data_IF_515923342312
#
_entry.id   IF_515923342312
#
_cell.length_a   1.000
_cell.length_b   1.000
_cell.length_c   1.000
_cell.angle_alpha   90.00
_cell.angle_beta   90.00
_cell.angle_gamma   90.00
#
_symmetry.space_group_name_H-M   'P 1'
#
loop_
_entity.id
_entity.type
_entity.pdbx_description
1 polymer ?
#
# COMPACT_ATOMS: atom_id res chain seq x y z
N UNK A 1 22.06 18.84 66.90
CA UNK A 1 20.80 18.47 66.12
C UNK A 1 21.31 17.85 64.74
N UNK A 2 20.65 17.05 64.18
CA UNK A 2 21.47 16.31 63.02
C UNK A 2 23.26 15.98 62.87
N UNK A 3 23.50 14.77 63.03
CA UNK A 3 23.20 13.16 62.46
C UNK A 3 23.34 13.25 60.77
N UNK A 4 24.31 12.26 60.75
CA UNK A 4 24.53 11.28 59.63
C UNK A 4 25.21 11.91 58.51
N UNK A 5 26.07 10.52 57.86
CA UNK A 5 26.83 9.54 58.29
C UNK A 5 27.33 9.44 56.84
N UNK A 6 28.48 8.82 56.89
CA UNK A 6 29.79 8.25 55.41
C UNK A 6 28.92 7.32 55.43
N UNK A 7 28.61 6.82 53.76
CA UNK A 7 28.42 6.07 52.92
C UNK A 7 29.55 5.78 51.74
N UNK A 8 30.52 5.26 51.82
CA UNK A 8 30.99 4.20 50.79
C UNK A 8 31.04 4.32 49.49
N UNK A 9 31.29 4.57 48.68
CA UNK A 9 31.25 4.43 47.10
C UNK A 9 31.81 2.76 46.67
N UNK A 10 31.19 1.95 46.77
CA UNK A 10 30.84 0.23 45.69
C UNK A 10 30.81 0.37 44.95
N UNK A 11 32.31 0.13 44.34
CA UNK A 11 32.34 -0.39 42.68
C UNK A 11 31.74 -1.53 42.76
N UNK A 12 30.52 -1.75 42.13
CA UNK A 12 30.14 -2.86 41.47
C UNK A 12 30.12 -3.04 40.25
N UNK A 13 30.94 -3.64 39.39
CA UNK A 13 31.27 -4.31 38.16
C UNK A 13 30.30 -5.21 38.26
N UNK A 14 28.65 -5.10 37.29
CA UNK A 14 27.77 -6.38 37.18
C UNK A 14 27.48 -5.93 35.53
N UNK A 15 27.61 -6.96 35.07
CA UNK A 15 27.20 -7.84 34.44
C UNK A 15 26.75 -6.80 32.82
N UNK A 16 27.03 -5.98 31.71
CA UNK A 16 26.71 -5.84 30.77
C UNK A 16 26.77 -7.27 29.73
N UNK A 17 25.89 -8.19 30.28
CA UNK A 17 26.06 -9.00 29.24
C UNK A 17 24.87 -8.67 28.57
N UNK A 18 25.39 -8.21 27.00
CA UNK A 18 24.55 -7.80 25.80
C UNK A 18 23.68 -8.86 25.86
N UNK A 19 22.30 -9.12 25.94
CA UNK A 19 21.02 -10.02 25.55
C UNK A 19 21.55 -9.22 23.91
N UNK A 20 21.72 -9.87 23.23
CA UNK A 20 21.91 -10.09 21.61
C UNK A 20 20.51 -10.75 21.16
N UNK A 21 19.17 -10.49 21.66
CA UNK A 21 17.94 -10.67 21.09
C UNK A 21 18.32 -10.56 19.42
N UNK A 22 18.68 -11.96 19.24
CA UNK A 22 18.32 -12.64 17.97
C UNK A 22 17.56 -11.50 17.15
N UNK A 23 17.22 -10.53 16.98
CA UNK A 23 16.14 -10.01 16.02
C UNK A 23 16.20 -11.33 15.14
N UNK A 24 14.59 -11.86 14.91
CA UNK A 24 13.73 -13.04 13.96
C UNK A 24 14.54 -11.83 12.61
N UNK A 25 15.14 -12.61 11.42
CA UNK A 25 15.62 -12.23 10.32
C UNK A 25 14.57 -11.66 9.70
N UNK A 26 14.57 -10.52 9.05
CA UNK A 26 13.59 -9.84 8.26
C UNK A 26 13.23 -10.64 7.21
N UNK A 27 11.72 -10.65 6.71
CA UNK A 27 11.21 -11.69 6.02
C UNK A 27 12.00 -11.26 4.70
N UNK A 28 12.34 -11.81 3.25
CA UNK A 28 12.64 -11.66 1.85
C UNK A 28 11.46 -11.06 1.14
N UNK A 29 10.43 -11.69 1.51
CA UNK A 29 9.13 -11.28 1.22
C UNK A 29 7.99 -11.23 1.62
N UNK A 30 7.25 -9.86 1.74
CA UNK A 30 5.98 -9.54 2.50
C UNK A 30 4.93 -8.91 1.70
N UNK A 31 4.08 -9.59 1.66
CA UNK A 31 2.55 -8.59 0.64
C UNK A 31 1.87 -8.44 2.18
N UNK A 32 1.15 -7.33 2.15
CA UNK A 32 -0.07 -6.49 2.63
C UNK A 32 -1.26 -6.83 2.16
N UNK A 33 -2.11 -8.24 2.35
CA UNK A 33 -3.31 -8.43 2.21
C UNK A 33 -4.59 -7.48 2.49
N UNK A 34 -5.89 -7.23 1.90
CA UNK A 34 -7.06 -6.97 2.30
C UNK A 34 -6.89 -5.52 1.75
N UNK A 35 -5.81 -4.86 0.52
CA UNK A 35 -6.53 -3.70 -0.17
C UNK A 35 -7.33 -4.03 -1.58
N UNK A 36 -9.14 -3.76 -1.30
CA UNK A 36 -9.65 -4.08 -2.26
C UNK A 36 -8.80 -4.72 -4.16
N UNK A 37 -9.31 -5.66 -5.08
CA UNK A 37 -9.03 -5.18 -6.17
C UNK A 37 -10.17 -4.69 -7.02
N UNK A 38 -10.06 -3.15 -7.05
CA UNK A 38 -10.80 -2.63 -7.72
C UNK A 38 -10.41 -2.69 -9.46
N UNK A 39 -11.36 -2.63 -10.05
CA UNK A 39 -11.00 -2.03 -11.63
C UNK A 39 -11.42 -0.94 -11.65
N UNK A 40 -11.06 -0.47 -13.14
CA UNK A 40 -11.15 1.34 -13.29
C UNK A 40 -12.56 1.49 -13.64
N UNK A 41 -12.96 2.50 -12.71
CA UNK A 41 -14.02 3.50 -12.82
C UNK A 41 -14.96 3.88 -14.23
N UNK A 42 -15.71 4.26 -14.74
CA UNK A 42 -16.25 5.27 -15.32
C UNK A 42 -17.58 6.13 -14.26
N UNK A 43 -17.09 7.61 -14.62
CA UNK A 43 -18.06 8.16 -13.71
C UNK A 43 -18.98 8.71 -14.91
N UNK A 44 -20.50 8.67 -14.07
CA UNK A 44 -21.49 9.17 -14.89
C UNK A 44 -21.15 10.61 -15.00
N UNK A 45 -21.37 11.21 -15.66
CA UNK A 45 -21.64 12.53 -15.97
C UNK A 45 -23.17 13.73 -15.80
N UNK A 46 -23.73 12.90 -15.92
CA UNK A 46 -25.70 13.45 -15.88
C UNK A 46 -25.91 13.82 -17.15
N UNK A 47 -25.05 14.33 -18.02
CA UNK A 47 -25.16 14.62 -19.53
C UNK A 47 -23.76 14.14 -20.20
N UNK A 48 -23.67 13.58 -21.47
CA UNK A 48 -22.49 13.16 -22.09
C UNK A 48 -22.43 11.99 -21.89
N UNK A 49 -20.68 11.30 -22.63
CA UNK A 49 -20.64 9.96 -22.39
C UNK A 49 -19.72 9.62 -20.96
N UNK A 50 -20.08 8.68 -20.31
CA UNK A 50 -18.84 8.84 -19.33
C UNK A 50 -17.16 9.19 -19.08
N UNK A 51 -16.84 9.37 -18.16
CA UNK A 51 -15.43 9.81 -18.05
C UNK A 51 -14.84 8.91 -17.29
N UNK A 52 -13.08 8.85 -17.16
CA UNK A 52 -12.89 7.44 -16.89
C UNK A 52 -12.05 8.37 -15.41
N UNK A 53 -12.22 7.56 -14.29
CA UNK A 53 -11.94 7.94 -13.17
C UNK A 53 -10.71 8.49 -12.91
N UNK A 54 -9.26 7.66 -13.64
CA UNK A 54 -8.30 7.52 -13.53
C UNK A 54 -7.25 6.73 -12.31
N UNK A 55 -5.81 6.43 -12.82
CA UNK A 55 -5.42 5.62 -12.37
C UNK A 55 -5.03 6.89 -10.53
N UNK A 56 -5.04 7.72 -10.75
CA UNK A 56 -4.70 8.43 -9.27
C UNK A 56 -5.53 8.47 -8.43
N UNK A 57 -7.63 8.52 -8.68
CA UNK A 57 -8.42 8.57 -7.95
C UNK A 57 -8.54 7.04 -7.10
N UNK A 58 -8.26 5.85 -8.19
CA UNK A 58 -8.28 4.51 -8.17
C UNK A 58 -7.06 4.09 -6.59
N UNK A 59 -6.07 4.61 -7.14
CA UNK A 59 -5.34 3.94 -6.40
C UNK A 59 -5.29 4.60 -4.24
N UNK A 60 -5.97 5.67 -4.54
CA UNK A 60 -6.39 6.31 -3.32
C UNK A 60 -7.90 5.88 -2.94
N UNK A 61 -8.77 5.58 -3.76
CA UNK A 61 -9.88 4.34 -3.32
C UNK A 61 -9.28 3.42 -2.75
N UNK A 62 -8.72 2.32 -2.88
CA UNK A 62 -8.28 1.10 -2.71
C UNK A 62 -6.94 1.65 -1.60
N UNK A 63 -6.45 2.83 -1.35
CA UNK A 63 -5.15 3.03 -0.02
C UNK A 63 -6.58 3.00 0.96
N UNK A 64 -7.60 4.01 0.61
CA UNK A 64 -8.03 4.18 2.31
C UNK A 64 -9.25 3.40 2.39
N UNK A 65 -10.15 2.62 1.15
CA UNK A 65 -10.43 1.39 1.28
C UNK A 65 -9.77 0.85 2.35
N UNK A 66 -8.61 0.27 2.39
CA UNK A 66 -7.79 -0.43 3.11
C UNK A 66 -8.01 -0.05 4.53
N UNK A 67 -7.56 1.24 4.89
CA UNK A 67 -7.59 2.13 6.13
C UNK A 67 -9.11 2.17 6.94
N UNK A 68 -10.02 2.16 5.85
CA UNK A 68 -11.45 1.50 6.90
C UNK A 68 -11.77 0.46 7.28
N UNK A 69 -11.31 -0.54 6.74
CA UNK A 69 -11.26 -1.97 7.05
C UNK A 69 -10.50 -2.37 8.14
N UNK A 70 -9.15 -1.71 8.23
CA UNK A 70 -8.09 -2.07 9.49
C UNK A 70 -8.07 -1.41 10.55
N UNK A 71 -8.36 0.02 9.98
CA UNK A 71 -8.70 0.53 11.61
C UNK A 71 -10.26 1.28 11.37
N UNK A 72 -10.81 1.03 11.05
CA UNK A 72 -12.72 1.59 11.19
C UNK A 72 -12.60 3.10 10.53
N UNK A 73 -11.87 3.51 10.01
CA UNK A 73 -12.42 4.48 8.91
C UNK A 73 -13.41 4.62 8.37
N UNK A 74 -13.95 5.55 7.86
CA UNK A 74 -15.26 5.81 6.88
C UNK A 74 -14.53 6.75 5.50
N UNK A 75 -13.96 6.55 5.09
CA UNK A 75 -13.60 7.15 3.46
C UNK A 75 -14.31 6.84 2.66
N UNK A 76 -14.59 5.31 2.19
CA UNK A 76 -15.07 5.02 1.42
C UNK A 76 -16.70 4.25 2.09
N UNK A 77 -16.71 3.58 2.71
CA UNK A 77 -17.53 2.92 3.34
C UNK A 77 -19.15 3.56 3.32
N UNK A 78 -18.75 4.69 3.81
CA UNK A 78 -20.56 5.27 4.00
C UNK A 78 -20.99 5.54 2.34
N UNK A 79 -20.30 5.58 1.15
CA UNK A 79 -20.72 5.69 0.46
C UNK A 79 -19.71 6.00 -1.19
N UNK A 80 -19.72 4.00 -1.20
CA UNK A 80 -18.59 3.26 -2.03
C UNK A 80 -18.26 4.19 -3.57
N UNK A 81 -19.58 4.03 -4.11
CA UNK A 81 -20.11 4.97 -5.50
C UNK A 81 -20.06 6.50 -5.47
N UNK A 82 -20.10 7.00 -4.70
CA UNK A 82 -19.79 8.72 -4.69
C UNK A 82 -18.18 9.07 -4.65
N UNK A 83 -18.05 7.96 -3.40
CA UNK A 83 -16.72 8.33 -2.96
C UNK A 83 -15.63 8.86 -3.87
N UNK A 84 -15.57 7.35 -5.18
CA UNK A 84 -14.18 7.86 -6.58
C UNK A 84 -14.42 9.18 -7.36
N UNK A 85 -15.94 9.48 -6.85
CA UNK A 85 -16.63 11.23 -7.92
C UNK A 85 -16.00 12.15 -7.34
N UNK A 86 -16.09 12.08 -5.91
CA UNK A 86 -15.49 13.30 -4.93
C UNK A 86 -13.67 13.11 -5.04
N UNK A 87 -13.02 11.95 -4.67
CA UNK A 87 -12.06 11.51 -4.67
C UNK A 87 -11.19 12.16 -6.24
N UNK A 88 -11.78 12.04 -7.20
CA UNK A 88 -11.68 12.59 -8.69
C UNK A 88 -11.39 13.79 -8.85
N UNK A 89 -12.78 14.42 -8.73
CA UNK A 89 -12.82 16.47 -8.14
C UNK A 89 -11.79 16.86 -7.81
N UNK A 90 -11.63 16.46 -6.28
CA UNK A 90 -10.42 17.36 -5.36
C UNK A 90 -9.16 16.46 -6.15
N UNK A 91 -9.01 15.92 -6.52
CA UNK A 91 -7.42 15.10 -7.56
C UNK A 91 -7.34 16.60 -8.52
N UNK A 92 -8.39 17.06 -9.04
CA UNK A 92 -8.35 17.37 -9.98
C UNK A 92 -7.73 16.78 -11.54
N UNK A 93 -8.54 15.54 -11.62
CA UNK A 93 -8.30 14.52 -12.43
C UNK A 93 -8.73 15.32 -13.72
N UNK A 94 -8.53 15.12 -14.73
CA UNK A 94 -8.72 15.19 -16.23
C UNK A 94 -9.07 14.49 -16.85
N UNK A 95 -10.08 14.62 -17.78
CA UNK A 95 -9.66 13.43 -19.07
C UNK A 95 -8.66 13.85 -20.07
N UNK A 96 -7.94 12.80 -20.45
CA UNK A 96 -7.21 13.11 -21.74
C UNK A 96 -7.42 12.20 -23.11
N UNK A 97 -7.52 12.58 -24.14
CA UNK A 97 -7.14 10.88 -25.40
C UNK A 97 -5.86 10.56 -25.48
N UNK A 98 -5.34 9.88 -24.97
CA UNK A 98 -4.09 8.76 -25.80
C UNK A 98 -4.42 7.97 -26.30
N UNK A 99 -3.69 7.93 -27.57
CA UNK A 99 -4.04 6.50 -28.48
C UNK A 99 -5.31 6.43 -28.56
N UNK A 100 -6.31 7.62 -28.97
CA UNK A 100 -8.01 7.21 -28.87
C UNK A 100 -8.92 7.19 -28.18
N UNK A 101 -7.71 6.32 -27.35
CA UNK A 101 -8.81 6.53 -25.88
C UNK A 101 -8.89 7.38 -24.61
N UNK A 102 -9.56 7.36 -24.29
CA UNK A 102 -9.90 8.42 -22.99
C UNK A 102 -9.37 7.87 -21.64
N UNK A 103 -8.79 8.43 -21.38
CA UNK A 103 -7.77 8.34 -20.17
C UNK A 103 -7.79 9.46 -18.93
N UNK A 104 -7.70 8.88 -17.61
CA UNK A 104 -8.15 9.62 -16.17
C UNK A 104 -6.74 10.74 -16.21
N UNK A 105 -6.53 11.49 -15.93
CA UNK A 105 -4.81 12.07 -15.85
C UNK A 105 -5.13 12.66 -14.57
N UNK A 106 -4.35 12.39 -13.25
CA UNK A 106 -3.97 13.09 -12.43
C UNK A 106 -2.64 13.93 -12.29
N UNK A 107 -2.58 14.88 -11.80
CA UNK A 107 -0.81 15.23 -11.86
C UNK A 107 -0.60 14.71 -10.68
N UNK A 108 0.91 14.89 -10.68
CA UNK A 108 1.59 14.73 -9.36
C UNK A 108 1.63 15.51 -8.27
N UNK A 109 1.47 16.84 -8.71
CA UNK A 109 1.35 17.62 -7.40
C UNK A 109 0.27 18.03 -7.08
N UNK A 110 -1.13 17.21 -7.95
CA UNK A 110 -2.40 17.22 -6.99
C UNK A 110 -3.20 16.39 -6.50
N UNK A 111 -2.06 15.06 -6.72
CA UNK A 111 -2.15 13.73 -5.67
C UNK A 111 -1.98 14.23 -4.24
N UNK A 112 -1.01 14.74 -3.60
CA UNK A 112 -1.22 14.62 -2.14
C UNK A 112 -2.80 15.81 -2.01
N UNK A 113 -2.50 17.66 -2.23
CA UNK A 113 -3.46 18.12 -1.66
C UNK A 113 -4.71 17.53 -2.17
N UNK A 114 -5.15 16.89 -2.63
CA UNK A 114 -6.33 16.36 -3.12
C UNK A 114 -6.84 14.85 -1.92
N UNK A 115 -5.58 14.24 -2.48
CA UNK A 115 -6.25 12.78 -1.03
C UNK A 115 -6.33 13.43 0.24
N UNK A 116 -5.25 14.40 0.89
CA UNK A 116 -5.61 15.33 2.40
C UNK A 116 -6.69 16.32 2.34
N UNK A 117 -7.64 16.90 0.98
CA UNK A 117 -8.30 17.48 1.52
C UNK A 117 -9.93 16.47 1.36
N UNK A 118 -10.13 15.02 0.41
CA UNK A 118 -10.65 14.25 0.91
C UNK A 118 -10.47 14.05 2.36
N UNK A 119 -9.47 13.59 2.81
CA UNK A 119 -9.34 12.98 4.69
C UNK A 119 -9.98 13.84 5.46
N UNK A 120 -9.66 14.98 5.42
CA UNK A 120 -10.08 16.44 6.27
C UNK A 120 -11.57 16.72 6.03
N UNK A 121 -11.95 16.43 5.10
CA UNK A 121 -13.99 16.27 5.02
C UNK A 121 -14.26 15.18 5.44
N UNK A 122 -13.34 14.40 6.47
CA UNK A 122 -14.61 13.10 7.16
C UNK A 122 -13.30 13.35 8.00
N UNK A 123 -12.54 13.64 8.53
CA UNK A 123 -11.87 13.80 9.76
C UNK A 123 -11.10 15.20 9.79
N UNK A 124 -11.73 15.90 10.35
CA UNK A 124 -11.01 17.73 10.28
C UNK A 124 -9.85 17.51 10.67
N UNK A 125 -9.41 17.10 11.67
CA UNK A 125 -7.72 16.65 12.48
C UNK A 125 -6.83 16.96 11.18
N UNK A 126 -7.41 16.31 9.69
CA UNK A 126 -6.77 15.96 8.65
C UNK A 126 -5.82 14.91 8.88
N UNK A 127 -4.77 14.56 7.74
CA UNK A 127 -3.84 13.77 7.56
C UNK A 127 -2.29 14.37 7.27
N UNK A 128 -1.47 14.01 7.35
CA UNK A 128 -0.12 13.91 7.02
C UNK A 128 0.17 13.22 5.87
N UNK A 129 0.69 13.44 4.81
CA UNK A 129 0.96 12.69 3.59
C UNK A 129 2.70 13.11 3.33
N UNK A 130 3.29 11.50 3.76
CA UNK A 130 4.75 11.77 3.08
C UNK A 130 4.40 11.34 1.75
N UNK A 131 5.68 11.94 1.30
CA UNK A 131 6.30 11.82 -0.05
C UNK A 131 7.44 11.57 -0.41
N UNK A 132 8.10 11.13 -1.24
CA UNK A 132 9.35 10.73 -2.18
C UNK A 132 9.93 10.67 -3.26
N UNK A 133 10.45 11.52 -4.07
CA UNK A 133 10.53 11.80 -5.47
C UNK A 133 11.84 11.59 -6.00
N UNK A 134 11.79 10.67 -6.99
CA UNK A 134 13.11 10.88 -7.97
C UNK A 134 13.47 9.13 -8.00
N UNK A 135 14.27 8.37 -7.58
CA UNK A 135 15.23 7.32 -7.78
C UNK A 135 14.67 6.27 -7.59
N UNK A 136 14.45 5.02 -8.74
CA UNK A 136 14.12 3.74 -8.15
C UNK A 136 14.34 2.81 -6.74
N UNK A 137 15.94 3.03 -6.68
CA UNK A 137 16.03 2.17 -5.25
C UNK A 137 15.84 3.30 -3.97
N UNK A 138 16.11 3.78 -3.92
CA UNK A 138 16.12 4.48 -2.59
C UNK A 138 14.09 5.03 -2.61
N UNK A 139 13.66 4.64 -3.62
CA UNK A 139 11.88 4.68 -3.47
C UNK A 139 11.74 2.55 -3.03
N UNK A 140 12.49 2.34 -3.72
CA UNK A 140 12.11 0.65 -3.27
C UNK A 140 12.49 0.40 -2.05
N UNK A 141 13.95 1.11 -1.24
CA UNK A 141 13.88 0.82 0.04
C UNK A 141 13.25 1.88 1.12
N UNK A 142 12.56 2.94 0.75
CA UNK A 142 11.44 3.41 1.80
C UNK A 142 9.85 2.71 1.06
N UNK A 143 9.97 2.30 0.06
CA UNK A 143 8.54 0.85 0.37
C UNK A 143 8.34 0.02 0.80
N UNK A 144 10.20 -0.83 0.96
CA UNK A 144 10.19 -1.83 2.15
C UNK A 144 9.99 -1.54 3.54
N UNK A 145 10.69 -0.39 3.96
CA UNK A 145 10.27 0.32 5.62
C UNK A 145 9.18 0.02 5.29
N UNK A 146 8.09 1.00 4.71
CA UNK A 146 6.69 1.29 5.11
C UNK A 146 6.20 -0.35 4.85
N UNK A 147 6.25 -1.04 3.90
CA UNK A 147 5.52 -2.24 4.26
C UNK A 147 6.00 -3.21 5.61
N UNK A 148 7.19 -3.46 5.42
CA UNK A 148 7.69 -3.86 6.56
C UNK A 148 6.85 -3.25 8.14
N UNK A 149 6.36 -1.81 8.03
CA UNK A 149 5.39 -1.07 9.52
C UNK A 149 3.92 -1.65 9.14
N UNK A 150 3.59 -2.41 8.09
CA UNK A 150 2.16 -2.68 7.81
C UNK A 150 1.53 -1.44 6.96
N UNK A 151 2.41 -0.65 6.20
CA UNK A 151 2.15 0.36 5.49
C UNK A 151 1.80 0.48 4.29
N UNK A 152 0.99 0.52 3.44
CA UNK A 152 0.13 0.09 2.45
C UNK A 152 0.69 1.69 1.65
N UNK A 153 0.99 1.90 0.33
CA UNK A 153 1.41 3.85 -0.36
C UNK A 153 1.26 2.95 -1.28
N UNK A 154 0.79 4.38 -2.19
CA UNK A 154 0.91 4.46 -3.41
C UNK A 154 2.08 4.96 -4.00
N UNK A 155 2.15 4.46 -5.52
CA UNK A 155 3.98 4.53 -6.20
C UNK A 155 3.13 5.22 -7.76
N UNK A 156 3.75 6.17 -8.14
CA UNK A 156 3.63 6.91 -9.43
C UNK A 156 4.96 6.30 -10.12
N UNK A 157 4.81 6.09 -11.34
CA UNK A 157 5.93 5.70 -12.35
C UNK A 157 5.74 5.41 -13.56
N UNK A 158 6.60 5.63 -14.39
CA UNK A 158 6.48 5.69 -16.08
C UNK A 158 6.11 4.01 -15.80
N UNK A 159 5.11 4.19 -17.01
CA UNK A 159 4.29 2.90 -17.39
C UNK A 159 5.20 2.32 -18.28
N UNK A 160 5.69 3.13 -19.29
CA UNK A 160 6.38 2.67 -20.52
C UNK A 160 7.69 2.84 -20.79
N UNK A 161 8.41 3.72 -19.93
CA UNK A 161 9.75 4.04 -19.88
C UNK A 161 10.23 5.24 -20.69
N UNK A 162 8.89 6.06 -21.01
CA UNK A 162 9.61 7.18 -22.09
C UNK A 162 9.82 8.28 -21.01
N UNK A 163 9.70 8.54 -19.57
CA UNK A 163 10.13 9.65 -18.77
C UNK A 163 8.73 11.01 -19.25
N UNK A 164 8.24 10.83 -19.45
CA UNK A 164 6.88 11.53 -19.77
C UNK A 164 5.76 11.49 -18.87
N UNK A 165 4.92 12.70 -19.17
CA UNK A 165 3.93 12.80 -18.22
C UNK A 165 2.82 11.71 -18.38
N UNK A 166 3.00 11.18 -19.73
CA UNK A 166 2.21 9.94 -20.02
C UNK A 166 2.70 9.05 -20.88
N UNK A 167 2.53 7.46 -20.81
CA UNK A 167 1.65 6.83 -19.61
C UNK A 167 2.37 6.82 -18.05
N UNK A 168 1.83 7.47 -17.45
CA UNK A 168 2.58 7.41 -16.45
C UNK A 168 0.83 6.79 -15.48
N UNK A 169 1.61 5.66 -14.31
CA UNK A 169 0.58 4.80 -13.62
C UNK A 169 0.58 5.06 -12.22
N UNK A 170 -0.54 5.47 -11.32
CA UNK A 170 -0.23 5.39 -9.57
C UNK A 170 -0.72 3.63 -9.57
N UNK A 171 -0.28 3.26 -8.70
CA UNK A 171 -0.89 1.92 -7.87
C UNK A 171 -0.72 1.99 -6.78
N UNK A 172 -1.30 0.66 -5.97
CA UNK A 172 -0.87 0.65 -4.59
C UNK A 172 0.09 -0.31 -4.26
N UNK A 173 1.41 0.13 -3.75
CA UNK A 173 2.40 -0.92 -3.31
C UNK A 173 1.81 -1.66 -1.68
N UNK A 174 1.78 -3.09 -2.27
CA UNK A 174 0.93 -3.32 -1.35
C UNK A 174 2.33 -4.83 -0.34
N UNK A 175 3.40 -4.80 -1.62
CA UNK A 175 4.79 -5.40 -1.24
C UNK A 175 5.85 -5.39 -1.15
N UNK A 176 6.83 -6.76 -1.30
CA UNK A 176 8.02 -6.35 -1.88
C UNK A 176 8.25 -7.73 -1.70
N UNK A 177 9.46 -8.31 -2.88
CA UNK A 177 10.68 -9.30 -2.53
C UNK A 177 11.77 -8.31 -2.82
N UNK A 178 12.67 -9.14 -2.07
CA UNK A 178 14.43 -8.46 -1.41
C UNK A 178 15.22 -9.87 -2.08
N UNK A 179 14.36 -11.19 -1.74
CA UNK A 179 15.28 -12.27 -2.08
C UNK A 179 16.38 -12.14 -3.28
N UNK A 180 17.08 -12.86 -2.94
CA UNK A 180 18.40 -13.11 -3.91
C UNK A 180 18.81 -11.40 -4.69
N UNK A 181 18.56 -10.25 -3.49
CA UNK A 181 18.98 -9.14 -3.84
C UNK A 181 18.33 -8.27 -5.06
N UNK A 182 17.22 -9.06 -5.31
CA UNK A 182 15.71 -8.25 -6.46
C UNK A 182 14.92 -7.34 -5.69
N UNK A 183 15.24 -6.67 -6.49
CA UNK A 183 14.60 -5.09 -6.29
C UNK A 183 12.90 -5.08 -6.77
N UNK A 184 11.77 -6.13 -6.47
CA UNK A 184 10.56 -6.20 -7.03
C UNK A 184 9.73 -5.64 -5.46
N UNK A 185 8.67 -4.63 -6.63
CA UNK A 185 6.98 -4.51 -5.41
C UNK A 185 6.53 -4.92 -6.25
N UNK A 186 5.38 -5.71 -5.09
CA UNK A 186 4.42 -5.89 -5.22
C UNK A 186 2.92 -4.48 -5.29
N UNK A 187 2.35 -4.77 -6.00
CA UNK A 187 1.34 -3.20 -6.47
C UNK A 187 0.12 -4.07 -6.99
N UNK A 188 -1.14 -3.66 -5.61
CA UNK A 188 -2.48 -3.36 -6.59
C UNK A 188 -2.39 -2.11 -7.74
N UNK A 189 -2.68 -2.65 -9.05
CA UNK A 189 -2.63 -1.61 -9.93
C UNK A 189 -4.11 -0.76 -10.03
N UNK A 190 -4.75 -1.72 -9.50
CA UNK A 190 -6.53 -1.21 -9.65
C UNK A 190 -7.53 -1.49 -11.42
N UNK A 191 -6.88 -2.53 -11.63
CA UNK A 191 -7.75 -3.28 -12.62
C UNK A 191 -7.74 -4.43 -12.72
N UNK A 192 -9.05 -4.55 -11.24
CA UNK A 192 -9.62 -5.44 -11.25
C UNK A 192 -9.02 -6.89 -10.51
N UNK A 193 -7.91 -7.02 -10.65
CA UNK A 193 -7.19 -8.15 -9.89
C UNK A 193 -6.43 -7.42 -8.89
N UNK A 194 -5.35 -8.76 -7.79
CA UNK A 194 -4.71 -8.01 -6.33
C UNK A 194 -3.79 -8.04 -6.98
N UNK A 195 -2.80 -8.27 -7.52
CA UNK A 195 -1.29 -8.26 -7.53
C UNK A 195 -0.42 -8.42 -9.04
N UNK A 196 -0.15 -7.24 -9.22
CA UNK A 196 1.21 -7.18 -10.42
C UNK A 196 2.94 -7.02 -9.71
N UNK A 197 3.67 -7.09 -10.23
CA UNK A 197 5.06 -7.30 -10.18
C UNK A 197 5.90 -5.98 -10.95
N UNK A 198 6.57 -5.06 -10.05
CA UNK A 198 7.28 -4.03 -10.32
C UNK A 198 8.61 -4.14 -10.28
N UNK A 199 9.31 -4.32 -11.24
CA UNK A 199 11.03 -4.11 -11.08
C UNK A 199 11.85 -2.88 -10.75
N UNK A 200 11.65 -2.49 -10.03
CA UNK A 200 12.29 -1.42 -9.60
C UNK A 200 13.91 -0.96 -9.91
N UNK A 201 14.59 -2.12 -10.54
CA UNK A 201 15.77 -2.24 -11.00
C UNK A 201 15.80 -1.90 -12.64
N UNK A 202 14.66 -1.83 -13.26
CA UNK A 202 14.62 -1.58 -14.09
C UNK A 202 14.30 -0.34 -14.76
N UNK A 203 15.10 1.06 -15.52
CA UNK A 203 15.29 2.11 -15.33
C UNK A 203 13.99 2.75 -16.63
N UNK A 204 13.30 2.05 -16.77
CA UNK A 204 12.13 2.18 -17.61
C UNK A 204 10.90 2.41 -16.52
N UNK A 205 10.89 2.02 -15.25
CA UNK A 205 9.54 2.80 -14.67
C UNK A 205 10.06 4.23 -14.18
N UNK A 206 11.07 4.44 -14.44
CA UNK A 206 11.79 5.96 -13.72
C UNK A 206 10.99 7.37 -14.85
N UNK A 207 10.52 8.62 -13.69
CA UNK A 207 10.76 8.56 -12.73
C UNK A 207 9.71 7.99 -11.97
N UNK A 208 10.46 8.08 -10.53
CA UNK A 208 9.10 7.05 -9.58
C UNK A 208 8.61 8.24 -8.17
N UNK A 209 7.46 8.24 -7.88
CA UNK A 209 7.27 9.49 -6.67
C UNK A 209 6.55 8.42 -6.00
N UNK A 210 6.88 8.21 -4.07
CA UNK A 210 6.07 7.41 -3.30
C UNK A 210 4.99 8.27 -2.72
N UNK A 211 4.18 8.20 -2.65
CA UNK A 211 3.19 8.81 -1.51
C UNK A 211 2.43 7.90 -0.66
N UNK A 212 2.42 8.57 0.61
CA UNK A 212 1.86 7.74 1.89
C UNK A 212 0.88 8.10 2.79
N UNK A 213 0.44 7.60 3.59
CA UNK A 213 -0.43 8.25 4.49
C UNK A 213 0.00 8.23 5.84
N UNK A 214 1.39 8.84 6.71
CA UNK A 214 1.94 9.32 7.68
C UNK A 214 1.46 8.86 9.10
N UNK A 215 0.07 9.90 8.93
CA UNK A 215 -0.78 10.04 10.01
C UNK A 215 -2.28 10.51 9.63
N UNK A 216 -2.61 10.43 10.40
CA UNK A 216 -4.53 10.30 10.61
C UNK A 216 -5.08 11.14 12.02
N UNK A 217 -5.16 12.56 11.80
CA UNK A 217 -5.64 13.10 13.19
C UNK A 217 -6.91 12.61 13.66
N UNK A 218 -7.02 12.29 14.16
CA UNK A 218 -8.29 12.18 15.53
C UNK A 218 -8.81 10.67 14.54
N UNK A 219 -7.96 9.60 14.67
CA UNK A 219 -8.99 8.49 14.57
C UNK A 219 -10.08 7.73 15.24
N UNK A 220 -10.52 7.04 14.95
CA UNK A 220 -12.14 6.38 15.24
C UNK A 220 -11.33 5.29 16.20
N UNK A 221 -12.15 4.86 17.18
CA UNK A 221 -11.93 4.32 18.80
C UNK A 221 -11.60 2.53 18.02
N UNK A 222 -10.64 2.85 17.34
CA UNK A 222 -9.72 1.23 17.14
C UNK A 222 -10.78 -0.05 16.86
N UNK A 223 -12.18 0.05 16.00
CA UNK A 223 -12.91 -1.12 15.78
C UNK A 223 -12.43 -1.06 14.49
N UNK A 224 -12.08 -2.60 13.92
CA UNK A 224 -12.45 -2.89 12.69
C UNK A 224 -13.13 -2.22 11.66
N UNK A 225 -13.08 -1.48 10.24
CA UNK A 225 -14.63 -1.03 9.37
C UNK A 225 -15.08 -2.01 8.63
N UNK A 226 -16.34 -2.04 7.86
CA UNK A 226 -16.76 -3.05 6.82
C UNK A 226 -15.93 -3.57 5.73
N UNK A 227 -15.43 -4.23 5.61
CA UNK A 227 -15.04 -4.71 4.03
C UNK A 227 -15.70 -4.19 2.95
N UNK A 228 -15.06 -3.59 1.77
CA UNK A 228 -15.36 -2.40 0.93
C UNK A 228 -14.70 -3.21 -0.53
N UNK A 229 -15.28 -3.73 -1.58
CA UNK A 229 -15.18 -4.22 -2.90
C UNK A 229 -14.77 -5.62 -2.63
N UNK A 230 -14.19 -6.03 -3.57
CA UNK A 230 -14.41 -7.85 -3.35
C UNK A 230 -13.51 -7.77 -2.59
N UNK A 231 -12.61 -9.21 -1.75
CA UNK A 231 -11.94 -9.74 -1.22
C UNK A 231 -10.81 -9.53 -1.84
N UNK A 232 -9.37 -9.77 -0.85
CA UNK A 232 -8.26 -9.68 -1.42
C UNK A 232 -7.75 -11.11 -1.87
N UNK A 233 -6.91 -11.61 -2.39
CA UNK A 233 -6.21 -12.84 -2.93
C UNK A 233 -7.16 -14.26 -3.05
N UNK A 234 -8.67 -13.89 -3.27
CA UNK A 234 -9.41 -15.04 -4.37
C UNK A 234 -8.96 -15.67 -5.18
N UNK A 235 -8.77 -17.36 -4.39
CA UNK A 235 -8.26 -18.38 -4.97
C UNK A 235 -6.48 -18.34 -4.47
N UNK A 236 -6.32 -17.57 -3.88
CA UNK A 236 -4.83 -17.53 -3.43
C UNK A 236 -4.60 -17.91 -2.33
N UNK A 237 -5.62 -18.09 -1.36
CA UNK A 237 -5.91 -18.50 -0.61
C UNK A 237 -5.81 -20.47 0.15
N UNK A 238 -4.90 -21.06 0.81
CA UNK A 238 -4.82 -22.82 0.82
C UNK A 238 -5.22 -22.94 1.83
N UNK A 239 -5.24 -23.92 2.53
CA UNK A 239 -5.11 -24.92 4.11
C UNK A 239 -4.13 -25.79 3.87
N UNK A 240 -2.80 -25.99 4.24
CA UNK A 240 -2.05 -26.79 4.72
C UNK A 240 -2.44 -28.37 4.97
N UNK A 241 -1.78 -29.51 5.11
CA UNK A 241 -1.88 -30.97 5.45
C UNK A 241 -1.96 -30.78 6.95
N UNK A 242 -1.64 -29.56 7.89
CA UNK A 242 -1.41 -29.40 9.41
C UNK A 242 -3.20 -28.48 9.50
N UNK A 243 -3.54 -28.27 8.44
CA UNK A 243 -4.46 -27.51 8.83
C UNK A 243 -4.81 -25.44 9.26
N UNK A 244 -2.99 -25.16 8.32
CA UNK A 244 -2.80 -24.13 8.46
C UNK A 244 -3.17 -23.05 7.10
N UNK A 245 -3.95 -22.11 7.60
CA UNK A 245 -3.85 -20.92 6.24
C UNK A 245 -2.62 -20.58 5.58
N UNK A 246 -1.83 -20.47 4.47
CA UNK A 246 -1.10 -20.14 3.84
C UNK A 246 -1.72 -19.57 2.42
N UNK A 247 -1.06 -18.58 1.98
CA UNK A 247 -1.12 -17.35 0.63
C UNK A 247 0.20 -18.05 -0.43
N UNK A 248 -0.84 -18.76 -1.36
CA UNK A 248 0.28 -18.48 -2.65
C UNK A 248 -0.38 -17.68 -3.83
N UNK A 249 0.32 -16.50 -3.75
CA UNK A 249 0.03 -15.67 -4.98
C UNK A 249 0.10 -15.79 -6.03
N UNK A 250 -0.85 -14.92 -7.05
CA UNK A 250 -0.46 -15.33 -8.56
C UNK A 250 0.04 -13.70 -8.69
N UNK A 251 0.95 -13.41 -9.38
CA UNK A 251 1.85 -12.02 -9.57
C UNK A 251 1.74 -11.78 -10.94
N UNK A 252 0.95 -10.89 -11.39
CA UNK A 252 1.43 -10.73 -13.01
C UNK A 252 2.32 -9.68 -13.37
N UNK A 253 3.18 -9.78 -14.68
CA UNK A 253 4.29 -9.13 -14.78
C UNK A 253 4.22 -7.63 -14.88
N UNK A 254 4.24 -6.15 -14.40
CA UNK A 254 4.36 -4.91 -15.08
C UNK A 254 4.11 -5.02 -16.64
N UNK A 255 5.05 -5.43 -17.27
CA UNK A 255 5.32 -4.80 -18.90
C UNK A 255 4.54 -6.25 -19.87
N UNK A 256 4.26 -7.10 -19.02
CA UNK A 256 3.22 -8.26 -19.71
C UNK A 256 2.38 -8.90 -18.69
N UNK A 257 0.86 -8.15 -18.44
CA UNK A 257 0.08 -8.07 -17.90
C UNK A 257 -0.88 -9.73 -18.29
N UNK A 258 -0.70 -9.90 -18.93
CA UNK A 258 -0.60 -11.58 -19.38
C UNK A 258 0.07 -12.62 -19.26
N UNK A 259 1.41 -12.30 -18.99
CA UNK A 259 2.39 -13.24 -17.89
C UNK A 259 2.10 -13.45 -16.55
N UNK A 260 2.59 -13.69 -15.34
CA UNK A 260 2.11 -13.95 -13.77
C UNK A 260 3.06 -15.08 -13.66
N UNK A 261 3.75 -14.64 -12.51
CA UNK A 261 4.40 -15.34 -11.68
C UNK A 261 3.72 -16.15 -10.54
N UNK A 262 3.88 -17.33 -9.95
CA UNK A 262 3.56 -17.85 -8.74
C UNK A 262 4.41 -18.19 -7.63
N UNK A 263 4.51 -17.52 -6.50
CA UNK A 263 5.03 -17.57 -5.43
C UNK A 263 4.66 -18.81 -4.76
N UNK A 264 5.75 -19.43 -3.84
CA UNK A 264 5.60 -20.89 -3.25
C UNK A 264 4.66 -20.38 -2.32
N UNK A 265 3.84 -21.32 -1.53
CA UNK A 265 3.30 -20.95 -0.31
C UNK A 265 4.08 -20.10 0.80
N UNK A 266 3.22 -19.04 1.41
CA UNK A 266 3.97 -18.12 2.59
C UNK A 266 4.19 -19.11 4.07
N UNK A 267 5.02 -19.00 4.14
CA UNK A 267 5.81 -19.37 5.50
C UNK A 267 4.90 -19.21 6.81
N UNK A 268 4.34 -17.51 6.91
CA UNK A 268 3.80 -17.23 7.94
C UNK A 268 2.38 -16.30 7.49
N UNK A 269 1.61 -16.26 8.24
CA UNK A 269 0.22 -15.72 7.87
C UNK A 269 -0.59 -15.18 8.91
N UNK A 270 -0.39 -13.90 9.02
CA UNK A 270 -0.79 -12.64 10.59
C UNK A 270 -2.38 -12.08 10.18
N UNK A 271 -3.27 -12.32 10.68
CA UNK A 271 -4.41 -11.92 10.67
C UNK A 271 -4.60 -10.37 11.22
N UNK A 272 -4.57 -9.43 10.52
CA UNK A 272 -4.85 -8.16 11.01
C UNK A 272 -5.89 -7.66 12.06
N UNK A 273 -7.27 -8.61 11.55
CA UNK A 273 -8.40 -8.42 12.12
C UNK A 273 -9.29 -9.46 12.25
N UNK A 274 -10.12 -9.97 13.43
CA UNK A 274 -10.39 -11.07 13.80
C UNK A 274 -11.26 -11.38 12.65
N UNK A 275 -11.59 -12.29 11.61
CA UNK A 275 -12.73 -12.86 11.43
C UNK A 275 -12.62 -12.36 9.68
N UNK A 276 -11.56 -11.47 9.84
CA UNK A 276 -11.19 -11.30 8.09
C UNK A 276 -10.01 -11.97 7.39
N UNK A 277 -10.51 -13.46 7.06
CA UNK A 277 -9.36 -14.11 6.15
C UNK A 277 -8.79 -13.44 5.09
N UNK A 278 -8.91 -12.19 4.22
CA UNK A 278 -8.48 -11.68 3.23
C UNK A 278 -7.64 -10.30 3.69
N UNK A 279 -7.56 -9.90 5.43
CA UNK A 279 -6.84 -8.76 5.54
C UNK A 279 -5.43 -9.18 6.91
N UNK A 280 -4.51 -9.72 5.80
CA UNK A 280 -3.41 -10.19 6.82
C UNK A 280 -1.79 -9.53 6.54
N UNK A 281 -1.05 -9.81 7.13
CA UNK A 281 0.33 -9.59 7.02
C UNK A 281 0.96 -10.90 6.43
N UNK A 282 1.24 -11.22 5.29
CA UNK A 282 1.98 -12.52 4.52
C UNK A 282 2.97 -12.51 4.30
N UNK A 283 4.21 -13.55 4.85
CA UNK A 283 5.79 -13.11 5.02
C UNK A 283 5.88 -14.61 4.09
N UNK A 284 7.98 -14.76 3.93
CA UNK A 284 8.47 -15.33 3.55
C UNK A 284 9.81 -15.00 3.74
N UNK A 285 10.50 -16.07 4.88
CA UNK A 285 11.35 -15.92 5.34
C UNK A 285 13.06 -16.17 4.31
N UNK A 286 14.12 -16.04 4.67
CA UNK A 286 15.08 -16.38 4.39
C UNK A 286 15.27 -17.89 4.81
N UNK A 287 15.63 -18.35 3.09
CA UNK A 287 16.41 -19.84 3.03
C UNK A 287 17.90 -20.36 3.33
#
# INVERSE_FOLDING_TARGET
MRRWARIVAFIALAGLETALTSAAPLPERMILTGTPPFGPTWLATGEGAPIPAGCGPEAARILLAYYDRRYGYRFVGDDPGGAIGEIHGRMGTVTVLWGGVRQGLTWPWSFVPGLAAYVTARYPGGATIGTLDGDPGAAFARSVDLVRRGVPHVILFDWQGTGGIFPNHYAVVVGYDTSEGRQLLVLNPGWGYDFQLLNMSDPAVAPVTLFWIEEIRDPPAAEPGIPIGPPSGVGMWEVDAAGRLQFRPVLRLHHDPRSAVRWPASSQVEFLVPGADDLAIVTWDAH
#
